data_IF_154722916979
#
_entry.id   IF_154722916979
#
_cell.length_a   1.000
_cell.length_b   1.000
_cell.length_c   1.000
_cell.angle_alpha   90.00
_cell.angle_beta   90.00
_cell.angle_gamma   90.00
#
_symmetry.space_group_name_H-M   'P 1'
#
loop_
_entity.id
_entity.type
_entity.pdbx_description
1 polymer ?
#
# COMPACT_ATOMS: atom_id res chain seq x y z
N UNK A 1 0.37 19.57 12.54
CA UNK A 1 0.36 17.95 12.78
C UNK A 1 -0.47 17.56 14.42
N UNK A 2 -1.48 16.83 13.93
CA UNK A 2 -2.18 16.57 15.53
C UNK A 2 -1.55 15.57 16.33
N UNK A 3 -2.04 15.52 17.95
CA UNK A 3 -1.04 14.65 18.41
C UNK A 3 -2.46 13.92 19.60
N UNK A 4 -2.32 13.01 20.28
CA UNK A 4 -2.13 12.39 21.60
C UNK A 4 -2.11 10.97 22.17
N UNK A 5 -1.26 11.69 23.84
CA UNK A 5 -0.69 10.65 24.13
C UNK A 5 0.69 10.23 23.29
N UNK A 6 1.51 11.04 23.13
CA UNK A 6 2.80 10.68 22.25
C UNK A 6 3.96 10.62 22.87
N UNK A 7 3.84 10.94 23.89
CA UNK A 7 5.23 11.25 25.29
C UNK A 7 6.12 10.37 25.02
N UNK A 8 6.15 8.92 24.49
CA UNK A 8 6.60 8.19 24.54
C UNK A 8 7.72 8.41 22.94
N UNK A 9 7.59 8.98 22.21
CA UNK A 9 7.49 9.10 20.63
C UNK A 9 7.41 10.41 19.82
N UNK A 10 6.89 10.86 20.30
CA UNK A 10 7.32 12.68 19.93
C UNK A 10 8.73 13.37 19.95
N UNK A 11 9.03 13.14 20.66
CA UNK A 11 10.72 13.62 20.48
C UNK A 11 11.64 13.39 19.56
N UNK A 12 11.65 12.22 18.83
CA UNK A 12 12.39 11.69 17.82
C UNK A 12 11.28 11.93 16.28
N UNK A 13 10.56 12.61 16.46
CA UNK A 13 9.80 13.33 15.25
C UNK A 13 10.41 14.53 15.20
N UNK A 14 9.96 14.79 16.75
CA UNK A 14 10.16 17.07 16.42
C UNK A 14 11.54 16.81 15.78
N UNK A 15 12.97 16.15 16.49
CA UNK A 15 14.31 15.99 16.32
C UNK A 15 14.38 15.79 14.50
N UNK A 16 13.43 14.89 13.95
CA UNK A 16 13.76 15.06 12.41
C UNK A 16 13.02 16.29 11.95
N UNK A 17 12.19 16.67 12.15
CA UNK A 17 11.49 17.81 11.38
C UNK A 17 11.71 19.19 11.48
N UNK A 18 12.33 19.27 12.92
CA UNK A 18 13.03 20.45 13.65
C UNK A 18 13.78 20.85 12.29
N UNK A 19 14.72 20.86 11.88
CA UNK A 19 15.64 20.73 10.98
C UNK A 19 15.34 21.80 9.44
N UNK A 20 13.68 21.22 9.20
CA UNK A 20 13.05 21.39 7.98
C UNK A 20 12.54 22.54 7.79
N UNK A 21 11.48 23.09 9.30
CA UNK A 21 10.51 23.96 9.18
C UNK A 21 11.20 25.34 10.07
N UNK A 22 10.53 26.37 9.60
CA UNK A 22 10.70 27.63 9.58
C UNK A 22 9.70 28.23 10.75
N UNK A 23 8.50 27.67 10.87
CA UNK A 23 7.36 27.83 11.87
C UNK A 23 6.28 26.62 12.14
N UNK A 24 5.64 26.06 13.46
CA UNK A 24 4.70 25.06 13.78
C UNK A 24 3.57 25.14 14.17
N UNK A 25 2.81 24.05 13.82
CA UNK A 25 1.67 23.99 14.29
C UNK A 25 1.32 22.71 14.53
N UNK A 26 1.17 22.40 15.56
CA UNK A 26 0.73 21.32 16.59
C UNK A 26 -1.22 21.52 17.06
N UNK A 27 -1.48 20.31 16.97
CA UNK A 27 -2.99 20.35 17.58
C UNK A 27 -3.15 19.15 18.75
N UNK A 28 -3.12 19.64 20.06
CA UNK A 28 -2.63 18.31 21.43
C UNK A 28 -4.53 18.06 21.23
N UNK A 29 -4.68 16.67 21.05
CA UNK A 29 -6.49 16.62 20.92
C UNK A 29 -6.82 15.91 22.42
N UNK A 30 -5.85 15.89 23.30
CA UNK A 30 -6.54 15.86 24.72
C UNK A 30 -5.47 14.93 25.40
N UNK A 31 -4.05 15.16 25.58
CA UNK A 31 -2.99 14.02 25.94
C UNK A 31 -3.39 14.15 27.41
N UNK A 32 -2.72 13.30 27.63
CA UNK A 32 -2.63 13.03 29.50
C UNK A 32 -1.14 12.53 29.88
N UNK A 33 0.10 12.54 29.60
CA UNK A 33 1.10 11.92 29.47
C UNK A 33 2.34 12.41 29.35
N UNK A 34 2.07 14.12 29.35
CA UNK A 34 3.02 14.88 29.03
C UNK A 34 3.55 15.28 27.57
N UNK A 35 2.80 14.61 26.82
CA UNK A 35 3.65 14.80 25.42
C UNK A 35 3.29 16.67 24.99
N UNK A 36 2.63 17.37 25.71
CA UNK A 36 2.16 18.96 25.34
C UNK A 36 3.28 19.55 25.94
N UNK A 37 4.34 19.39 27.22
CA UNK A 37 5.13 19.79 27.81
C UNK A 37 6.60 19.44 27.22
N UNK A 38 6.71 18.11 26.43
CA UNK A 38 7.56 17.94 25.59
C UNK A 38 7.53 19.14 24.59
N UNK A 39 6.62 19.06 23.85
CA UNK A 39 6.16 19.87 22.42
C UNK A 39 6.94 21.56 22.92
N UNK A 40 6.15 21.68 23.38
CA UNK A 40 6.43 23.08 24.30
C UNK A 40 7.89 23.56 24.55
N UNK A 41 8.93 22.76 25.59
CA UNK A 41 10.14 22.64 25.81
C UNK A 41 11.01 22.70 24.39
N UNK A 42 10.61 21.38 23.30
CA UNK A 42 11.45 21.18 22.63
C UNK A 42 11.59 22.19 21.09
N UNK A 43 10.17 22.82 20.86
CA UNK A 43 10.03 23.98 20.16
C UNK A 43 9.91 25.40 20.49
N UNK A 44 10.22 25.55 21.64
CA UNK A 44 9.84 27.04 22.26
C UNK A 44 10.84 28.03 21.63
N UNK A 45 11.64 27.80 20.90
CA UNK A 45 12.51 28.66 20.40
C UNK A 45 12.34 28.95 19.02
N UNK A 46 11.46 27.95 18.77
CA UNK A 46 10.98 27.96 16.94
C UNK A 46 9.53 28.98 17.35
N UNK A 47 9.38 29.99 16.28
CA UNK A 47 8.11 30.77 15.85
C UNK A 47 6.59 29.69 16.06
N UNK A 48 5.86 29.24 16.67
CA UNK A 48 4.97 28.30 16.67
C UNK A 48 3.81 28.53 17.70
N UNK A 49 2.81 27.16 17.01
CA UNK A 49 1.86 27.36 18.64
C UNK A 49 1.00 25.74 18.87
N UNK A 50 1.21 25.42 20.17
CA UNK A 50 0.12 23.99 20.21
C UNK A 50 -1.32 24.54 20.86
N UNK A 51 -1.81 24.04 20.24
CA UNK A 51 -3.52 24.26 20.09
C UNK A 51 -3.96 23.00 21.19
N UNK A 52 -4.88 23.53 21.81
CA UNK A 52 -5.47 22.43 22.80
C UNK A 52 -7.00 22.16 22.42
N UNK A 53 -7.19 21.63 21.91
CA UNK A 53 -8.74 21.12 21.40
C UNK A 53 -9.13 19.67 21.47
N UNK A 54 -10.54 19.93 21.14
CA UNK A 54 -11.02 18.69 21.59
C UNK A 54 -10.97 17.87 19.96
N UNK A 55 -11.38 16.40 20.14
CA UNK A 55 -11.32 15.72 19.37
C UNK A 55 -12.51 15.52 18.23
N UNK A 56 -11.68 16.12 16.45
CA UNK A 56 -12.85 16.17 15.80
C UNK A 56 -13.01 14.96 14.66
N UNK A 57 -12.62 14.05 14.89
CA UNK A 57 -12.06 12.83 14.20
C UNK A 57 -10.61 13.08 13.68
N UNK A 58 -10.40 12.19 12.58
CA UNK A 58 -9.10 12.23 11.82
C UNK A 58 -9.44 13.14 10.77
N UNK A 59 -9.88 13.29 10.32
CA UNK A 59 -10.19 14.73 8.91
C UNK A 59 -10.62 15.83 9.97
N UNK A 60 -11.50 15.99 10.39
CA UNK A 60 -12.07 17.06 11.61
C UNK A 60 -10.77 17.97 11.91
N UNK A 61 -9.77 17.11 12.81
CA UNK A 61 -8.96 17.47 13.48
C UNK A 61 -7.62 18.29 12.81
N UNK A 62 -7.33 17.22 11.65
CA UNK A 62 -6.39 17.35 10.66
C UNK A 62 -6.45 18.59 9.94
N UNK A 63 -7.61 18.57 9.65
CA UNK A 63 -8.36 19.59 8.99
C UNK A 63 -8.45 21.33 9.60
N UNK A 64 -8.23 20.90 10.79
CA UNK A 64 -8.56 22.52 11.96
C UNK A 64 -7.09 22.45 11.83
N UNK A 65 -5.99 21.82 11.81
CA UNK A 65 -4.30 22.03 12.14
C UNK A 65 -4.72 22.46 10.86
N UNK A 66 -4.76 22.64 9.72
CA UNK A 66 -4.38 23.06 8.67
C UNK A 66 -5.05 24.40 8.71
N UNK A 67 -6.40 24.53 8.91
CA UNK A 67 -6.83 26.03 8.92
C UNK A 67 -5.81 26.76 10.19
N UNK A 68 -5.49 26.61 11.24
CA UNK A 68 -4.60 27.60 11.52
C UNK A 68 -2.94 27.35 11.19
N UNK A 69 -2.41 26.77 10.90
CA UNK A 69 -1.29 26.92 10.09
C UNK A 69 -1.52 27.84 8.94
N UNK A 70 -2.88 27.93 8.08
CA UNK A 70 -2.51 28.63 6.89
C UNK A 70 -2.00 30.08 6.73
N UNK A 71 -2.49 30.49 7.89
CA UNK A 71 -1.46 31.94 7.44
C UNK A 71 -0.27 32.31 7.83
N UNK A 72 0.40 30.82 8.89
CA UNK A 72 1.39 31.03 9.50
C UNK A 72 2.66 30.74 8.46
N UNK A 73 2.83 29.88 7.27
CA UNK A 73 3.25 29.51 5.90
C UNK A 73 2.96 29.51 4.86
N UNK A 74 3.98 29.58 3.60
CA UNK A 74 3.58 29.26 2.19
C UNK A 74 3.28 27.73 2.21
N UNK A 75 3.84 27.13 2.58
CA UNK A 75 4.41 25.51 2.69
C UNK A 75 3.18 24.64 3.82
N UNK A 76 2.76 23.81 4.29
CA UNK A 76 2.56 23.29 5.51
C UNK A 76 3.31 21.57 4.73
N UNK A 77 3.92 20.90 6.03
CA UNK A 77 4.41 19.83 5.77
C UNK A 77 3.78 18.77 6.77
N UNK A 78 3.47 17.64 6.40
CA UNK A 78 2.34 17.18 7.48
C UNK A 78 3.13 15.25 7.34
N UNK A 79 3.58 15.00 9.03
CA UNK A 79 4.25 14.23 9.32
C UNK A 79 2.76 13.42 10.54
N UNK A 80 3.41 12.03 10.95
CA UNK A 80 2.76 11.85 12.04
C UNK A 80 3.62 11.89 13.14
N UNK A 81 3.48 11.46 14.53
CA UNK A 81 4.37 11.94 15.85
C UNK A 81 4.95 10.59 15.94
N UNK A 82 4.47 9.14 15.61
CA UNK A 82 5.60 8.04 15.54
C UNK A 82 6.17 8.02 14.06
N UNK A 83 6.30 8.96 13.35
CA UNK A 83 6.83 8.74 12.19
C UNK A 83 8.33 10.10 11.86
N UNK A 84 9.34 9.68 11.23
CA UNK A 84 10.41 10.30 11.02
C UNK A 84 10.56 10.86 9.92
N UNK A 85 11.72 12.30 9.11
CA UNK A 85 11.74 12.43 8.14
C UNK A 85 13.36 12.09 8.34
N UNK A 86 13.33 11.53 7.06
CA UNK A 86 14.84 11.10 6.68
C UNK A 86 15.16 11.77 5.33
N UNK A 87 16.41 12.52 5.25
CA UNK A 87 16.87 13.49 3.81
C UNK A 87 18.25 12.56 3.29
N UNK A 88 18.16 12.61 2.36
CA UNK A 88 19.31 12.20 1.45
C UNK A 88 20.55 13.24 1.66
N UNK A 89 21.34 12.34 1.50
CA UNK A 89 22.88 13.36 2.01
C UNK A 89 23.04 14.25 0.64
N UNK A 90 23.28 15.75 1.17
CA UNK A 90 23.43 16.95 0.39
C UNK A 90 21.93 17.28 -0.08
N UNK A 91 20.99 17.01 0.75
CA UNK A 91 19.87 17.85 0.20
C UNK A 91 19.44 19.24 0.80
N UNK A 92 18.76 19.51 -0.37
CA UNK A 92 18.54 20.89 0.08
C UNK A 92 17.47 21.38 -0.33
N UNK A 93 15.92 21.95 0.32
CA UNK A 93 14.80 22.33 -0.03
C UNK A 93 14.65 22.78 -1.52
N UNK A 94 14.45 22.51 -2.44
CA UNK A 94 14.45 23.29 -3.60
C UNK A 94 13.33 24.32 -3.67
N UNK A 95 13.33 24.80 -4.42
CA UNK A 95 12.21 26.71 -4.77
C UNK A 95 10.62 25.63 -5.08
N UNK A 96 10.25 25.54 -4.11
CA UNK A 96 8.65 25.19 -4.03
C UNK A 96 7.81 26.05 -5.07
N UNK A 97 7.60 25.60 -6.21
CA UNK A 97 6.67 25.68 -7.28
C UNK A 97 5.16 24.91 -7.30
N UNK A 98 5.28 24.08 -6.91
CA UNK A 98 3.79 23.06 -7.59
C UNK A 98 2.94 23.40 -6.11
N UNK A 99 2.13 23.08 -6.12
CA UNK A 99 0.98 22.92 -5.21
C UNK A 99 0.90 21.97 -4.47
N UNK A 100 1.30 20.94 -4.76
CA UNK A 100 1.28 19.66 -4.00
C UNK A 100 2.60 18.90 -4.30
N UNK A 101 3.22 18.20 -3.06
CA UNK A 101 4.53 17.67 -3.48
C UNK A 101 4.23 16.45 -2.81
N UNK A 102 4.27 15.31 -3.64
CA UNK A 102 4.00 14.04 -3.02
C UNK A 102 5.75 13.79 -2.53
N UNK A 103 5.56 12.88 -1.35
CA UNK A 103 7.00 12.39 -0.53
C UNK A 103 6.85 10.78 -0.34
N UNK A 104 8.19 10.15 -0.40
CA UNK A 104 8.32 8.95 -0.57
C UNK A 104 7.89 8.44 1.23
N UNK A 105 7.17 7.56 1.29
CA UNK A 105 7.11 7.00 2.71
C UNK A 105 7.27 5.91 2.39
N UNK A 106 8.49 5.21 3.87
CA UNK A 106 9.20 3.89 4.09
C UNK A 106 8.76 3.32 4.95
N UNK A 107 7.74 1.96 4.87
CA UNK A 107 7.54 1.15 5.79
C UNK A 107 7.33 -0.31 5.05
N UNK A 108 9.28 -0.49 5.87
CA UNK A 108 10.12 -2.05 5.67
C UNK A 108 10.52 -1.61 4.30
N UNK A 109 10.48 -3.11 3.81
CA UNK A 109 10.45 -2.80 2.10
C UNK A 109 9.79 -2.26 0.88
N UNK A 110 8.91 -1.54 1.84
CA UNK A 110 7.98 -1.25 1.00
C UNK A 110 8.18 0.60 0.81
N UNK A 111 7.86 0.53 -0.30
CA UNK A 111 7.71 2.53 -0.48
C UNK A 111 6.65 2.44 -1.21
N UNK A 112 5.92 3.76 -0.67
CA UNK A 112 4.29 4.22 -1.66
C UNK A 112 4.77 5.69 -0.97
N UNK A 113 3.83 6.58 -1.82
CA UNK A 113 4.16 7.98 -2.52
C UNK A 113 2.34 8.50 -1.29
N UNK A 114 2.58 9.45 -1.03
CA UNK A 114 1.58 10.38 -0.28
C UNK A 114 1.84 11.89 -0.48
N UNK A 115 0.85 12.64 -0.84
CA UNK A 115 0.77 14.09 -0.68
C UNK A 115 1.61 14.48 0.98
N UNK A 116 2.45 15.23 1.31
CA UNK A 116 2.69 15.51 2.55
C UNK A 116 3.44 16.44 2.32
N UNK A 117 3.90 17.27 1.59
CA UNK A 117 3.81 18.98 1.44
C UNK A 117 3.08 19.49 0.41
N UNK A 118 1.88 20.57 1.13
CA UNK A 118 1.45 21.67 0.40
C UNK A 118 1.46 23.19 0.21
N UNK A 119 0.71 23.74 -0.78
CA UNK A 119 1.25 25.23 -0.88
C UNK A 119 -0.18 25.92 0.05
N UNK A 120 -0.03 26.48 1.17
CA UNK A 120 -1.06 27.17 1.70
C UNK A 120 -2.04 27.88 0.56
N UNK A 121 -1.83 28.18 -0.82
CA UNK A 121 -2.45 29.14 -1.26
C UNK A 121 -3.91 28.71 -2.05
N UNK A 122 -4.14 27.09 -1.67
CA UNK A 122 -5.27 26.20 -1.80
C UNK A 122 -5.97 25.89 -1.13
N UNK A 123 -7.27 25.52 -0.98
CA UNK A 123 -8.24 25.65 -0.10
C UNK A 123 -8.09 23.40 0.47
N UNK A 124 -6.91 23.18 0.88
CA UNK A 124 -6.78 21.44 1.32
C UNK A 124 -7.80 21.82 2.81
N UNK A 125 -8.00 20.41 2.54
CA UNK A 125 -8.35 19.62 4.15
C UNK A 125 -8.55 18.12 3.72
N UNK A 126 -8.08 17.08 4.91
CA UNK A 126 -8.42 16.08 4.82
C UNK A 126 -9.64 15.70 5.15
N UNK A 127 -9.92 14.51 4.41
CA UNK A 127 -10.91 13.86 4.41
C UNK A 127 -10.98 11.94 4.15
N UNK A 128 -11.90 11.76 5.30
CA UNK A 128 -12.44 10.57 5.92
C UNK A 128 -12.35 10.29 6.99
N UNK A 129 -13.28 9.23 7.58
CA UNK A 129 -13.00 8.98 9.13
C UNK A 129 -12.01 8.17 9.65
N UNK A 130 -11.44 7.70 8.65
CA UNK A 130 -10.12 6.72 8.75
C UNK A 130 -9.52 6.40 7.60
N UNK A 131 -8.47 6.24 7.24
CA UNK A 131 -7.52 5.82 6.07
C UNK A 131 -7.51 7.27 5.40
N UNK A 132 -7.42 8.38 6.05
CA UNK A 132 -8.07 10.00 5.45
C UNK A 132 -6.99 10.23 4.55
N UNK A 133 -7.36 11.11 3.50
CA UNK A 133 -6.44 11.98 2.91
C UNK A 133 -6.71 13.00 2.52
N UNK A 134 -5.62 14.00 1.96
CA UNK A 134 -5.70 15.25 1.30
C UNK A 134 -6.23 15.68 0.38
N UNK A 135 -7.46 16.49 0.28
CA UNK A 135 -8.09 16.62 -0.69
C UNK A 135 -7.79 18.39 -0.80
N UNK A 136 -7.95 18.84 -2.24
CA UNK A 136 -8.60 20.15 -2.39
C UNK A 136 -9.51 20.26 -3.69
N UNK A 137 -10.24 20.70 -3.72
CA UNK A 137 -11.51 21.17 -4.20
C UNK A 137 -11.11 21.80 -5.65
N UNK A 138 -10.15 22.48 -5.55
CA UNK A 138 -9.55 22.96 -6.92
C UNK A 138 -8.43 22.20 -7.55
N UNK A 139 -8.52 22.57 -8.62
CA UNK A 139 -7.16 21.91 -9.91
C UNK A 139 -5.67 22.68 -8.94
N UNK A 140 -5.18 21.88 -9.34
CA UNK A 140 -3.81 21.81 -8.79
C UNK A 140 -2.50 21.01 -9.28
N UNK A 141 -1.07 21.95 -9.16
CA UNK A 141 -0.01 21.09 -9.94
C UNK A 141 0.54 19.71 -8.82
N UNK A 142 1.20 19.25 -9.26
CA UNK A 142 1.23 17.98 -8.46
C UNK A 142 3.28 18.05 -9.02
N UNK A 143 3.97 17.88 -8.02
CA UNK A 143 5.20 17.76 -7.85
C UNK A 143 6.46 16.68 -7.08
N UNK A 144 7.08 16.03 -7.03
CA UNK A 144 7.46 14.95 -6.46
C UNK A 144 8.85 15.67 -5.56
N UNK A 145 9.09 15.52 -3.88
CA UNK A 145 10.04 16.17 -3.55
C UNK A 145 10.82 14.88 -3.10
N UNK A 146 12.33 14.98 -4.08
CA UNK A 146 13.45 13.63 -4.09
C UNK A 146 14.43 14.11 -3.02
N UNK A 147 14.64 12.73 -2.49
CA UNK A 147 15.81 12.89 -1.34
C UNK A 147 15.24 13.51 -0.04
N UNK A 148 13.93 13.39 0.25
CA UNK A 148 13.11 13.26 1.18
C UNK A 148 12.04 12.63 1.25
N UNK A 149 11.88 11.91 2.87
CA UNK A 149 11.51 10.63 3.11
C UNK A 149 10.78 10.71 4.46
N UNK A 150 9.50 10.04 4.05
CA UNK A 150 8.95 9.94 5.91
C UNK A 150 9.31 8.26 6.11
N UNK A 151 10.22 8.13 7.18
CA UNK A 151 9.88 6.45 7.53
C UNK A 151 9.06 6.43 8.66
N UNK A 152 8.65 5.36 8.36
CA UNK A 152 7.34 5.05 9.44
C UNK A 152 8.22 3.81 10.55
N UNK A 153 7.82 4.63 11.61
CA UNK A 153 8.68 4.21 12.98
C UNK A 153 7.68 3.15 14.11
N UNK A 154 6.48 4.20 14.19
CA UNK A 154 5.55 3.60 14.98
C UNK A 154 5.97 3.26 16.36
N UNK A 155 4.81 2.49 17.42
CA UNK A 155 5.06 3.09 18.28
C UNK A 155 4.40 3.67 19.07
N UNK A 156 3.88 4.43 18.51
CA UNK A 156 2.38 5.80 18.76
C UNK A 156 1.70 5.27 19.52
N UNK A 157 1.27 6.14 21.01
CA UNK A 157 -0.19 5.15 21.93
C UNK A 157 -1.37 4.12 21.32
N UNK A 158 -1.43 4.70 19.87
CA UNK A 158 -2.74 3.86 19.47
C UNK A 158 -2.28 2.54 18.83
N UNK A 159 -1.09 1.56 19.03
CA UNK A 159 -0.50 0.97 18.27
C UNK A 159 -0.38 0.28 19.53
N UNK A 160 -0.15 0.43 21.20
CA UNK A 160 -0.10 -0.08 22.43
C UNK A 160 -1.20 -0.53 22.77
N UNK A 161 -2.79 -0.65 22.16
CA UNK A 161 -3.99 -0.82 22.76
C UNK A 161 -4.28 -1.80 21.95
N UNK A 162 -4.21 -3.08 22.94
CA UNK A 162 -5.03 -4.06 22.67
C UNK A 162 -4.29 -5.59 21.35
N UNK A 163 -4.93 -6.42 21.12
CA UNK A 163 -4.69 -7.25 19.93
C UNK A 163 -4.67 -6.75 18.49
N UNK A 164 -4.15 -7.04 17.72
CA UNK A 164 -4.26 -6.22 15.92
C UNK A 164 -5.31 -6.42 15.81
N UNK A 165 -6.17 -8.07 16.15
CA UNK A 165 -7.79 -8.23 15.85
C UNK A 165 -8.72 -7.32 16.13
N UNK A 166 -8.50 -6.54 17.81
CA UNK A 166 -9.44 -5.51 18.33
C UNK A 166 -9.27 -4.33 17.77
N UNK A 167 -8.10 -3.78 16.90
CA UNK A 167 -8.17 -2.69 16.77
C UNK A 167 -8.39 -2.87 15.26
N UNK A 168 -8.47 -3.91 14.53
CA UNK A 168 -9.09 -3.75 13.17
C UNK A 168 -10.68 -3.94 12.69
N UNK A 169 -11.16 -4.29 14.46
CA UNK A 169 -12.59 -4.88 14.63
C UNK A 169 -13.00 -3.38 14.97
N UNK A 170 -12.23 -2.19 15.69
CA UNK A 170 -12.67 -0.82 16.15
C UNK A 170 -12.71 -0.24 14.60
N UNK A 171 -12.10 -0.40 13.94
CA UNK A 171 -11.55 0.40 12.51
C UNK A 171 -12.71 -0.39 11.93
N UNK A 172 -13.12 -1.24 11.71
CA UNK A 172 -14.64 -1.90 10.72
C UNK A 172 -15.76 -1.20 11.67
N UNK A 173 -16.07 -0.92 12.83
CA UNK A 173 -16.78 -0.35 13.45
C UNK A 173 -16.93 1.39 13.08
N UNK A 174 -16.00 2.27 12.94
CA UNK A 174 -15.61 3.35 12.35
C UNK A 174 -16.21 3.20 11.01
N UNK A 175 -15.46 2.76 10.65
CA UNK A 175 -16.18 2.27 8.70
C UNK A 175 -17.36 2.33 8.56
N UNK A 176 -18.00 1.38 9.11
CA UNK A 176 -19.50 1.20 9.16
C UNK A 176 -20.44 2.17 9.72
N UNK A 177 -19.80 2.50 10.65
CA UNK A 177 -21.00 4.14 10.89
C UNK A 177 -20.57 5.32 10.11
N UNK A 178 -19.51 5.18 9.29
CA UNK A 178 -18.99 5.94 8.34
C UNK A 178 -20.08 5.87 6.93
N UNK A 179 -20.19 4.67 6.63
CA UNK A 179 -20.84 3.87 5.67
C UNK A 179 -22.49 4.40 5.77
N UNK A 180 -22.80 4.21 7.14
CA UNK A 180 -24.53 5.04 7.48
C UNK A 180 -24.66 6.29 7.14
N UNK A 181 -23.68 7.14 7.22
CA UNK A 181 -23.42 8.38 6.92
C UNK A 181 -23.45 8.70 5.11
N UNK A 182 -22.75 7.94 4.90
CA UNK A 182 -22.15 8.39 3.60
C UNK A 182 -22.19 6.81 2.60
N UNK A 183 -23.31 6.56 2.03
CA UNK A 183 -22.95 4.91 1.71
C UNK A 183 -22.63 5.00 0.29
N UNK A 184 -22.20 5.74 -0.45
CA UNK A 184 -21.51 5.40 -1.44
C UNK A 184 -20.24 5.91 -1.95
N UNK A 185 -19.44 6.06 -0.61
CA UNK A 185 -18.21 6.28 -0.06
C UNK A 185 -17.35 4.72 -0.42
N UNK A 186 -16.94 5.17 -1.56
CA UNK A 186 -16.77 3.56 -2.03
C UNK A 186 -15.17 3.51 -1.34
N UNK A 187 -14.08 4.64 -0.58
CA UNK A 187 -12.96 4.78 -0.04
C UNK A 187 -13.18 3.89 1.22
N UNK A 188 -14.19 4.28 2.12
CA UNK A 188 -14.96 3.72 3.24
C UNK A 188 -15.49 1.86 3.08
N UNK A 189 -15.87 1.95 1.80
CA UNK A 189 -16.40 0.53 1.49
C UNK A 189 -14.89 -0.64 1.15
N UNK A 190 -14.25 -0.49 0.73
CA UNK A 190 -12.81 -0.87 0.58
C UNK A 190 -12.01 -1.03 1.68
N UNK A 191 -11.42 0.11 2.85
CA UNK A 191 -11.44 -0.11 3.93
C UNK A 191 -11.95 -0.91 4.91
N UNK A 192 -13.12 -1.53 5.12
CA UNK A 192 -13.81 -1.69 5.93
C UNK A 192 -13.92 -3.33 5.35
N UNK A 193 -13.68 -3.52 4.43
CA UNK A 193 -13.22 -5.09 3.79
C UNK A 193 -11.99 -5.42 4.39
N UNK A 194 -10.66 -4.56 3.94
CA UNK A 194 -9.45 -4.55 4.92
C UNK A 194 -9.86 -5.20 6.11
N UNK A 195 -10.87 -4.22 6.51
CA UNK A 195 -10.33 -4.13 8.47
C UNK A 195 -11.28 -5.99 9.02
N UNK A 196 -11.75 -5.89 8.30
CA UNK A 196 -12.87 -7.28 8.36
C UNK A 196 -11.74 -8.46 7.88
N UNK A 197 -10.71 -8.13 7.00
CA UNK A 197 -9.59 -8.91 6.42
C UNK A 197 -8.20 -9.48 7.96
N UNK A 198 -8.11 -8.41 8.34
CA UNK A 198 -7.09 -8.37 8.92
C UNK A 198 -7.55 -8.61 10.51
N UNK A 199 -9.32 -8.16 10.84
CA UNK A 199 -9.46 -8.96 11.90
C UNK A 199 -9.72 -10.43 12.21
N UNK A 200 -9.96 -10.80 11.00
CA UNK A 200 -9.70 -12.30 10.47
C UNK A 200 -11.00 -12.70 10.39
N UNK A 201 -12.11 -12.04 9.87
CA UNK A 201 -13.57 -11.92 9.77
C UNK A 201 -13.53 -12.39 7.72
N UNK A 202 -13.49 -13.34 7.57
CA UNK A 202 -13.07 -13.25 5.99
C UNK A 202 -14.77 -13.49 4.94
N UNK A 203 -15.62 -13.98 5.82
CA UNK A 203 -16.75 -13.67 5.45
C UNK A 203 -17.60 -12.43 5.28
N UNK A 204 -17.42 -11.71 6.27
CA UNK A 204 -17.53 -10.47 6.61
C UNK A 204 -16.50 -9.54 5.32
N UNK A 205 -15.32 -9.58 5.26
CA UNK A 205 -14.76 -9.18 4.57
C UNK A 205 -14.97 -9.59 2.63
N UNK A 206 -15.11 -10.72 2.51
CA UNK A 206 -15.99 -11.30 1.43
C UNK A 206 -16.88 -10.23 0.61
N UNK A 207 -18.01 -9.85 1.20
CA UNK A 207 -19.23 -9.20 1.09
C UNK A 207 -18.81 -8.20 1.02
N UNK A 208 -18.16 -7.11 1.63
CA UNK A 208 -17.43 -5.81 1.88
C UNK A 208 -16.73 -5.68 0.36
N UNK A 209 -15.72 -6.57 0.09
CA UNK A 209 -15.03 -6.21 -1.58
C UNK A 209 -15.79 -6.50 -2.32
N UNK A 210 -17.03 -7.63 -2.16
CA UNK A 210 -17.78 -7.33 -3.64
C UNK A 210 -18.93 -6.01 -3.69
N UNK A 211 -19.14 -5.89 -2.14
CA UNK A 211 -19.94 -4.39 -2.54
C UNK A 211 -19.08 -3.14 -3.48
N UNK A 212 -17.77 -3.59 -2.40
CA UNK A 212 -16.85 -2.35 -3.17
C UNK A 212 -16.34 -2.54 -4.94
N UNK A 213 -16.22 -3.60 -5.27
CA UNK A 213 -16.01 -4.24 -6.67
C UNK A 213 -17.10 -3.44 -7.52
N UNK A 214 -18.63 -3.22 -7.19
CA UNK A 214 -19.74 -2.96 -7.95
C UNK A 214 -19.84 -1.23 -7.31
N UNK A 215 -19.27 -0.69 -6.93
CA UNK A 215 -18.70 0.71 -6.90
C UNK A 215 -17.93 1.56 -7.97
N UNK A 216 -18.34 2.94 -7.99
CA UNK A 216 -17.20 4.04 -9.04
C UNK A 216 -16.19 4.13 -8.28
N UNK A 217 -15.24 5.16 -8.79
CA UNK A 217 -14.37 5.74 -7.87
C UNK A 217 -13.06 5.41 -7.78
N UNK A 218 -12.28 5.37 -7.50
CA UNK A 218 -10.75 4.80 -8.32
C UNK A 218 -10.40 3.74 -8.84
N UNK A 219 -10.26 2.86 -9.91
CA UNK A 219 -10.70 2.59 -10.57
C UNK A 219 -9.04 0.79 -9.99
N UNK A 220 -7.94 1.44 -9.45
CA UNK A 220 -7.19 0.53 -8.87
C UNK A 220 -7.86 -0.14 -7.40
N UNK A 221 -8.50 0.95 -6.60
CA UNK A 221 -9.50 0.37 -5.45
C UNK A 221 -10.05 -0.77 -6.05
N UNK A 222 -10.56 -0.62 -6.80
CA UNK A 222 -11.94 -1.60 -7.64
C UNK A 222 -11.17 -2.94 -8.23
N UNK A 223 -10.19 -2.79 -8.36
CA UNK A 223 -9.11 -3.81 -9.40
C UNK A 223 -8.84 -4.79 -7.72
N UNK A 224 -8.75 -3.89 -7.10
CA UNK A 224 -7.82 -4.77 -5.49
C UNK A 224 -9.17 -5.08 -5.18
N UNK A 225 -10.42 -4.71 -4.99
CA UNK A 225 -11.27 -5.16 -4.26
C UNK A 225 -11.48 -6.60 -5.37
N UNK A 226 -11.69 -6.18 -6.28
CA UNK A 226 -12.10 -8.23 -6.99
C UNK A 226 -11.01 -9.07 -6.54
N UNK A 227 -9.66 -8.61 -6.93
CA UNK A 227 -8.67 -9.47 -6.71
C UNK A 227 -8.71 -10.02 -5.23
N UNK A 228 -8.51 -9.49 -4.07
CA UNK A 228 -9.23 -9.52 -2.62
C UNK A 228 -10.26 -10.48 -2.42
N UNK A 229 -11.32 -10.50 -3.11
CA UNK A 229 -12.55 -11.20 -3.36
C UNK A 229 -12.02 -12.36 -3.50
N UNK A 230 -11.82 -12.30 -4.92
CA UNK A 230 -10.94 -13.77 -5.56
C UNK A 230 -10.55 -14.53 -4.54
N UNK A 231 -9.44 -13.99 -3.69
CA UNK A 231 -8.33 -14.85 -2.82
C UNK A 231 -9.04 -15.33 -1.92
N UNK A 232 -9.78 -14.36 -1.22
CA UNK A 232 -10.41 -14.87 0.06
C UNK A 232 -11.79 -15.88 -0.41
N UNK A 233 -12.18 -15.78 -1.66
CA UNK A 233 -13.25 -17.36 -1.99
C UNK A 233 -12.67 -18.30 -2.19
N UNK A 234 -11.21 -18.22 -3.09
CA UNK A 234 -10.26 -18.90 -2.85
C UNK A 234 -10.24 -19.81 -1.11
N UNK A 235 -9.64 -19.32 -0.11
CA UNK A 235 -9.29 -19.51 1.00
C UNK A 235 -10.66 -19.93 1.71
N UNK A 236 -12.06 -19.52 1.36
CA UNK A 236 -13.23 -19.89 1.90
C UNK A 236 -13.78 -21.48 1.19
N UNK A 237 -12.92 -21.59 0.43
CA UNK A 237 -13.47 -22.87 -0.41
C UNK A 237 -14.31 -22.89 -1.24
N UNK A 238 -15.03 -21.50 -1.61
CA UNK A 238 -15.91 -21.43 -2.77
C UNK A 238 -15.63 -22.28 -3.75
N UNK A 239 -16.67 -22.71 -4.90
CA UNK A 239 -16.80 -23.30 -6.04
C UNK A 239 -15.93 -22.96 -6.75
N UNK A 240 -15.55 -24.01 -7.16
CA UNK A 240 -13.91 -23.48 -8.48
C UNK A 240 -14.61 -22.82 -9.70
N UNK A 241 -15.45 -22.99 -10.16
CA UNK A 241 -16.18 -22.18 -11.40
C UNK A 241 -16.30 -20.77 -10.49
N UNK A 242 -16.66 -20.45 -9.38
CA UNK A 242 -16.95 -19.62 -8.75
C UNK A 242 -15.50 -18.40 -8.68
N UNK A 243 -14.71 -19.00 -8.19
CA UNK A 243 -13.15 -19.04 -7.75
C UNK A 243 -12.52 -18.65 -9.09
N UNK A 244 -12.79 -19.16 -10.36
CA UNK A 244 -12.17 -19.08 -11.76
C UNK A 244 -12.44 -17.51 -12.15
N UNK A 245 -14.41 -17.59 -11.75
CA UNK A 245 -14.99 -16.75 -12.51
C UNK A 245 -14.39 -15.24 -11.95
N UNK A 246 -14.33 -15.06 -10.79
CA UNK A 246 -13.52 -13.78 -9.94
C UNK A 246 -12.36 -13.21 -10.22
N UNK A 247 -11.42 -14.48 -10.24
CA UNK A 247 -9.77 -13.69 -10.98
C UNK A 247 -10.28 -13.13 -12.85
N UNK A 248 -11.02 -14.04 -13.18
CA UNK A 248 -11.27 -13.76 -14.38
C UNK A 248 -12.04 -11.98 -15.07
N UNK A 249 -12.97 -11.56 -13.90
CA UNK A 249 -13.25 -10.50 -14.02
C UNK A 249 -12.23 -9.35 -13.61
N UNK A 250 -11.66 -9.83 -12.18
CA UNK A 250 -10.41 -8.91 -11.73
C UNK A 250 -9.70 -8.13 -12.80
N UNK A 251 -8.91 -9.71 -13.45
CA UNK A 251 -8.66 -9.40 -14.68
C UNK A 251 -8.90 -8.29 -15.87
N UNK A 252 -10.28 -8.99 -16.14
CA UNK A 252 -11.20 -8.24 -16.95
C UNK A 252 -10.65 -6.78 -16.89
N UNK A 253 -11.44 -6.20 -15.52
CA UNK A 253 -11.74 -4.95 -14.90
C UNK A 253 -10.25 -4.17 -15.34
N UNK A 254 -8.98 -4.61 -15.08
CA UNK A 254 -7.55 -3.98 -15.14
C UNK A 254 -6.58 -5.36 -15.72
N UNK A 255 -6.74 -5.52 -17.14
CA UNK A 255 -5.50 -6.42 -18.04
C UNK A 255 -4.70 -6.16 -17.65
N UNK A 256 -4.16 -4.99 -17.24
CA UNK A 256 -2.23 -4.45 -18.06
C UNK A 256 -1.91 -5.08 -16.10
N UNK A 257 -2.81 -5.60 -14.95
CA UNK A 257 -2.31 -6.32 -13.89
C UNK A 257 -1.96 -7.67 -14.00
N UNK A 258 -1.06 -8.21 -13.50
CA UNK A 258 -0.75 -9.75 -13.82
C UNK A 258 -1.54 -10.58 -12.17
N UNK A 259 -0.88 -9.99 -11.35
CA UNK A 259 -1.32 -11.10 -10.04
C UNK A 259 -2.74 -11.63 -10.44
N UNK A 260 -4.19 -11.17 -10.78
CA UNK A 260 -4.92 -12.25 -10.78
C UNK A 260 -4.97 -13.35 -11.83
N UNK A 261 -4.30 -13.29 -12.84
CA UNK A 261 -4.02 -14.04 -13.90
C UNK A 261 -3.03 -15.07 -13.05
N UNK A 262 -2.40 -14.84 -12.36
CA UNK A 262 -1.06 -15.56 -11.58
C UNK A 262 -1.87 -16.10 -10.98
N UNK A 263 -2.57 -15.76 -10.00
CA UNK A 263 -3.18 -16.88 -8.92
C UNK A 263 -3.83 -17.62 -9.24
N UNK A 264 -4.86 -17.16 -10.37
CA UNK A 264 -5.48 -18.32 -10.98
C UNK A 264 -4.06 -19.43 -11.75
N UNK A 265 -3.18 -18.91 -12.38
CA UNK A 265 -2.40 -20.03 -12.93
C UNK A 265 -1.84 -21.25 -12.01
N UNK A 266 -1.22 -20.47 -10.39
CA UNK A 266 -1.10 -21.47 -9.52
C UNK A 266 -2.38 -22.32 -8.79
N UNK A 267 -3.08 -21.34 -9.22
CA UNK A 267 -4.89 -22.27 -8.22
C UNK A 267 -4.89 -23.45 -9.61
N UNK A 268 -4.81 -23.27 -10.47
CA UNK A 268 -4.83 -24.46 -11.81
C UNK A 268 -4.07 -25.62 -11.57
N UNK A 269 -2.57 -25.15 -11.34
CA UNK A 269 -1.45 -25.75 -11.45
C UNK A 269 -1.46 -26.44 -9.38
N UNK A 270 -2.06 -25.90 -8.87
CA UNK A 270 -2.00 -27.14 -7.36
C UNK A 270 -3.58 -28.10 -7.71
N UNK A 271 -4.63 -27.77 -8.37
CA UNK A 271 -5.25 -28.46 -9.08
C UNK A 271 -5.15 -29.50 -9.89
N UNK A 272 -3.93 -29.70 -10.74
CA UNK A 272 -3.35 -30.81 -11.72
C UNK A 272 -3.68 -30.07 -12.96
N UNK A 273 -4.65 -29.17 -13.27
CA UNK A 273 -5.07 -28.24 -14.19
C UNK A 273 -4.10 -27.63 -15.39
N UNK A 274 -3.04 -28.68 -15.17
CA UNK A 274 -1.75 -27.92 -15.77
C UNK A 274 -1.66 -27.50 -17.60
N UNK A 275 -2.94 -27.77 -18.17
CA UNK A 275 -2.99 -27.28 -19.25
C UNK A 275 -3.58 -25.30 -19.31
N UNK A 276 -4.65 -25.05 -18.11
CA UNK A 276 -5.00 -23.94 -18.31
C UNK A 276 -4.33 -23.48 -17.09
N UNK A 277 -3.16 -23.95 -16.26
CA UNK A 277 -2.02 -22.99 -15.34
C UNK A 277 -0.93 -22.36 -16.60
N UNK A 278 -0.94 -23.63 -17.77
CA UNK A 278 -0.01 -22.85 -18.85
C UNK A 278 -0.32 -21.68 -19.36
N UNK A 279 -1.75 -21.88 -19.91
CA UNK A 279 -2.47 -20.79 -20.75
C UNK A 279 -1.92 -19.43 -19.55
N UNK A 280 -2.65 -19.56 -18.51
CA UNK A 280 -3.18 -18.25 -17.67
C UNK A 280 -1.50 -18.07 -17.32
N UNK A 281 -0.92 -18.53 -17.15
CA UNK A 281 0.72 -18.23 -16.80
C UNK A 281 1.47 -17.61 -17.78
N UNK A 282 1.26 -18.20 -18.92
CA UNK A 282 2.12 -17.59 -20.50
C UNK A 282 1.63 -16.34 -20.42
N UNK A 283 0.30 -16.02 -20.13
CA UNK A 283 -0.35 -14.55 -20.31
C UNK A 283 -0.27 -13.47 -19.27
N UNK A 284 -0.22 -14.30 -18.06
CA UNK A 284 0.59 -13.32 -16.58
C UNK A 284 2.35 -12.57 -17.31
N UNK A 285 3.03 -13.59 -17.29
CA UNK A 285 4.07 -13.41 -17.67
C UNK A 285 4.42 -12.78 -19.14
N UNK A 286 3.19 -12.15 -19.56
CA UNK A 286 3.55 -11.08 -20.78
C UNK A 286 3.17 -9.80 -20.39
N UNK A 287 2.88 -9.49 -18.81
CA UNK A 287 1.96 -8.08 -18.89
C UNK A 287 3.44 -7.61 -18.27
N UNK A 288 3.41 -6.70 -18.50
CA UNK A 288 4.72 -5.58 -18.16
C UNK A 288 4.58 -4.66 -16.78
N UNK A 289 5.16 -4.46 -15.85
CA UNK A 289 4.95 -3.67 -14.64
C UNK A 289 3.80 -2.51 -14.63
N UNK A 290 2.78 -2.46 -14.24
CA UNK A 290 1.99 -1.16 -14.59
C UNK A 290 2.47 0.29 -13.68
N UNK A 291 1.83 1.26 -14.41
CA UNK A 291 2.13 2.50 -13.53
C UNK A 291 1.28 2.83 -12.48
N UNK A 292 0.40 2.08 -12.27
CA UNK A 292 -0.28 1.73 -11.16
C UNK A 292 0.58 1.84 -9.81
N UNK A 293 0.03 2.20 -8.96
CA UNK A 293 0.43 3.10 -7.43
C UNK A 293 -0.36 2.14 -6.17
N UNK A 294 -1.33 1.51 -6.87
CA UNK A 294 -2.14 1.13 -5.27
C UNK A 294 -1.89 -0.40 -5.19
N UNK A 295 -0.95 -0.52 -4.89
CA UNK A 295 -0.76 -1.87 -3.84
C UNK A 295 -0.58 -3.05 -5.11
N UNK A 296 0.54 -3.10 -6.19
CA UNK A 296 1.30 -3.70 -7.05
C UNK A 296 1.88 -4.69 -6.71
N UNK A 297 2.07 -5.58 -6.96
CA UNK A 297 2.82 -6.34 -6.22
C UNK A 297 3.76 -7.20 -6.91
N UNK A 298 5.11 -6.43 -7.03
CA UNK A 298 6.06 -6.67 -7.82
C UNK A 298 6.70 -7.83 -7.99
N UNK A 299 6.83 -8.79 -6.81
CA UNK A 299 7.00 -10.22 -7.41
C UNK A 299 6.75 -10.86 -8.01
N UNK A 300 5.36 -10.52 -8.76
CA UNK A 300 4.12 -11.07 -10.45
C UNK A 300 5.35 -10.53 -11.40
N UNK A 301 5.58 -9.23 -11.52
CA UNK A 301 6.65 -8.98 -12.43
C UNK A 301 8.00 -9.61 -12.62
N UNK A 302 8.74 -9.86 -11.59
CA UNK A 302 10.10 -9.66 -11.29
C UNK A 302 10.37 -11.23 -11.17
N UNK A 303 9.33 -12.42 -10.76
CA UNK A 303 9.67 -13.88 -10.80
C UNK A 303 8.82 -14.79 -11.02
N UNK A 304 7.59 -13.78 -10.31
CA UNK A 304 6.54 -15.47 -9.49
C UNK A 304 5.92 -15.53 -11.50
N UNK A 305 5.42 -14.84 -12.08
CA UNK A 305 4.47 -15.37 -13.41
C UNK A 305 5.11 -16.34 -13.68
N UNK A 306 6.42 -15.60 -14.16
CA UNK A 306 7.92 -16.62 -14.61
C UNK A 306 7.79 -17.71 -14.87
N UNK A 307 8.01 -18.30 -13.06
CA UNK A 307 8.44 -19.62 -12.44
C UNK A 307 7.00 -20.29 -12.49
N UNK A 308 5.95 -19.79 -12.17
CA UNK A 308 4.39 -20.14 -12.40
C UNK A 308 4.41 -21.13 -14.09
N UNK A 309 5.23 -19.71 -15.03
CA UNK A 309 4.81 -20.35 -16.24
C UNK A 309 5.91 -21.57 -16.55
N UNK A 310 7.35 -21.35 -15.92
CA UNK A 310 8.45 -22.56 -16.17
C UNK A 310 7.69 -23.60 -15.60
N UNK A 311 6.89 -23.87 -14.40
CA UNK A 311 6.52 -25.30 -14.00
C UNK A 311 5.26 -25.32 -14.72
N UNK A 312 4.27 -25.00 -14.86
CA UNK A 312 3.15 -25.45 -16.18
C UNK A 312 3.53 -25.69 -16.96
N UNK A 313 4.94 -25.24 -17.72
CA UNK A 313 5.06 -25.19 -19.01
C UNK A 313 5.73 -27.22 -19.13
N UNK A 314 6.89 -27.60 -18.29
CA UNK A 314 7.49 -28.77 -18.21
C UNK A 314 5.94 -29.70 -17.94
N UNK A 315 4.97 -29.43 -17.40
CA UNK A 315 3.50 -30.15 -16.58
C UNK A 315 3.08 -30.44 -18.70
N UNK A 316 3.02 -29.65 -19.56
CA UNK A 316 2.77 -29.58 -20.05
C UNK A 316 3.23 -30.49 -21.83
N UNK A 317 4.55 -30.82 -21.43
CA UNK A 317 5.61 -31.11 -22.44
C UNK A 317 6.26 -29.93 -23.20
N UNK A 318 6.13 -28.39 -22.92
CA UNK A 318 6.67 -27.25 -23.12
C UNK A 318 8.40 -27.25 -22.63
N UNK A 319 9.02 -28.43 -22.62
CA UNK A 319 10.31 -28.35 -21.90
C UNK A 319 11.45 -27.31 -22.64
N UNK A 320 11.19 -27.21 -23.43
CA UNK A 320 12.40 -26.16 -23.94
C UNK A 320 11.72 -24.51 -23.47
N UNK A 321 10.47 -24.28 -23.69
CA UNK A 321 10.15 -22.81 -22.91
C UNK A 321 10.24 -23.18 -21.22
N UNK A 322 9.92 -23.63 -20.97
CA UNK A 322 10.20 -24.27 -18.93
C UNK A 322 12.08 -23.70 -18.69
N UNK A 323 12.82 -24.69 -19.43
CA UNK A 323 14.32 -24.78 -19.26
C UNK A 323 14.86 -22.87 -19.91
N UNK A 324 13.71 -22.25 -20.68
CA UNK A 324 14.32 -20.93 -21.00
C UNK A 324 13.53 -20.19 -19.79
N UNK A 325 12.66 -19.92 -19.40
CA UNK A 325 12.01 -19.58 -18.61
C UNK A 325 13.00 -20.19 -16.83
N UNK A 326 13.41 -20.80 -17.11
CA UNK A 326 14.68 -21.23 -15.81
C UNK A 326 15.63 -20.68 -15.73
N UNK A 327 16.19 -20.77 -17.16
CA UNK A 327 17.65 -20.06 -17.15
C UNK A 327 17.57 -18.73 -17.09
N UNK A 328 16.14 -17.84 -17.67
CA UNK A 328 16.10 -16.61 -17.40
C UNK A 328 15.81 -15.84 -15.94
N UNK A 329 15.04 -16.87 -15.43
CA UNK A 329 14.90 -16.37 -13.83
C UNK A 329 16.03 -16.68 -12.94
N UNK A 330 17.48 -17.32 -13.35
CA UNK A 330 18.72 -17.32 -12.55
C UNK A 330 19.45 -16.21 -13.38
N UNK A 331 19.68 -16.17 -14.39
CA UNK A 331 20.50 -15.64 -14.89
C UNK A 331 19.65 -14.01 -14.74
N UNK A 332 18.84 -13.71 -14.60
CA UNK A 332 17.51 -12.32 -14.26
C UNK A 332 17.79 -12.05 -12.98
N UNK A 333 18.03 -10.59 -12.25
CA UNK A 333 17.79 -10.45 -10.95
C UNK A 333 16.41 -10.71 -10.53
N UNK A 334 16.04 -10.54 -9.48
CA UNK A 334 14.57 -10.28 -8.74
C UNK A 334 14.03 -12.03 -8.41
N UNK A 335 14.58 -13.11 -8.79
CA UNK A 335 14.48 -14.67 -7.96
C UNK A 335 14.54 -14.39 -6.54
N UNK A 336 14.16 -14.83 -5.49
CA UNK A 336 14.50 -14.44 -4.18
C UNK A 336 15.70 -15.80 -4.16
N UNK A 337 16.65 -15.51 -2.99
CA UNK A 337 18.05 -16.47 -2.83
C UNK A 337 17.34 -17.86 -2.33
N UNK A 338 16.52 -17.82 -1.61
CA UNK A 338 15.61 -19.13 -1.36
C UNK A 338 14.88 -20.07 -2.23
N UNK A 339 14.52 -19.48 -3.50
CA UNK A 339 14.07 -20.37 -4.52
C UNK A 339 15.21 -20.71 -5.51
N UNK A 340 16.15 -20.16 -5.56
CA UNK A 340 17.31 -20.35 -6.81
C UNK A 340 17.68 -22.13 -6.57
N UNK A 341 17.89 -22.49 -5.95
CA UNK A 341 18.05 -24.07 -5.72
C UNK A 341 16.88 -24.53 -6.69
N UNK A 342 15.69 -24.51 -5.99
CA UNK A 342 14.51 -25.02 -6.65
C UNK A 342 14.06 -24.86 -7.72
N UNK A 343 14.26 -23.72 -8.36
CA UNK A 343 14.89 -23.40 -9.56
C UNK A 343 15.45 -24.03 -10.87
N UNK A 344 17.22 -24.30 -9.90
CA UNK A 344 17.86 -25.02 -10.67
C UNK A 344 17.50 -26.47 -10.65
N UNK A 345 16.84 -26.78 -9.50
CA UNK A 345 16.33 -28.53 -10.16
C UNK A 345 14.94 -28.33 -11.02
N UNK A 346 13.96 -27.72 -11.09
CA UNK A 346 13.41 -27.81 -12.08
C UNK A 346 13.90 -27.19 -13.63
N UNK A 347 14.86 -26.80 -13.50
CA UNK A 347 15.72 -26.52 -14.74
C UNK A 347 16.43 -27.80 -15.35
N UNK A 348 17.29 -28.35 -13.89
CA UNK A 348 17.76 -29.87 -14.67
C UNK A 348 16.51 -30.58 -15.24
N UNK A 349 15.11 -30.98 -14.52
CA UNK A 349 14.13 -31.68 -15.00
C UNK A 349 14.10 -31.21 -16.41
N UNK A 350 13.60 -30.04 -17.13
CA UNK A 350 13.39 -29.84 -18.57
C UNK A 350 14.68 -30.42 -19.13
N UNK A 351 15.61 -30.07 -18.56
CA UNK A 351 16.98 -30.36 -19.51
C UNK A 351 17.09 -31.86 -19.66
N UNK A 352 16.34 -32.81 -18.68
CA UNK A 352 16.38 -34.35 -18.87
C UNK A 352 15.37 -34.87 -19.87
N UNK A 353 14.71 -33.61 -20.05
CA UNK A 353 13.54 -34.21 -20.83
C UNK A 353 13.80 -33.70 -22.40
N UNK A 354 14.50 -32.98 -22.51
CA UNK A 354 15.75 -32.62 -23.71
C UNK A 354 16.49 -33.59 -24.70
N UNK A 355 16.45 -33.37 -25.44
CA UNK A 355 17.50 -33.92 -26.48
C UNK A 355 19.19 -33.98 -26.22
N UNK A 356 19.70 -34.36 -26.75
CA UNK A 356 21.75 -34.45 -26.03
C UNK A 356 22.20 -33.38 -27.20
N UNK A 357 21.25 -32.43 -28.00
CA UNK A 357 21.94 -30.89 -28.12
C UNK A 357 21.61 -29.74 -26.83
N UNK A 358 21.06 -30.12 -25.86
CA UNK A 358 20.63 -29.28 -25.02
C UNK A 358 21.39 -29.48 -23.85
N UNK A 359 22.25 -30.65 -24.07
CA UNK A 359 23.05 -31.05 -22.69
C UNK A 359 24.65 -30.67 -22.46
N UNK A 360 24.93 -30.05 -23.84
CA UNK A 360 26.50 -29.43 -23.99
C UNK A 360 26.47 -28.41 -22.82
N UNK A 361 26.01 -27.75 -22.62
CA UNK A 361 25.38 -26.03 -21.88
C UNK A 361 25.07 -26.48 -20.53
N UNK A 362 25.74 -27.38 -19.58
CA UNK A 362 25.90 -26.84 -18.08
C UNK A 362 26.34 -26.68 -17.40
#
# INVERSE_FOLDING_TARGET
MIVKNEAAVIRRCLESVRPLIDTWVIVDTGSTDGTQEIIREFLGDLPGVLHERPWKGFDGSRTEAIDLARSSADYLLFVDADDVIEIDSGFRMPELTFDSYGVAVHHRPVIHWRPALVSTRLPWKYVGVLHEYLDCDEPFTRGVLEGFHIRIVGGGARQGEGSDRDKYLRDAEILEKGLLKEPENARYAFYLAQSWRDAGEPEKSLAAYDRRASMGGFAEEAYCAQLYAARLAARLRRPPAEVTDRYLRAHESRPGRAEALGDLARLCRLDGRFQLAYLFARQAARIPRPEDILFVEFDWYEWRALDELAVAAYWVGAYEESLECCDRLLREGGLPESQRERVGENRAFALSKLGPEYQVVA
#
